data_IF_056837507272
#
_entry.id   IF_056837507272
#
_cell.length_a   1.000
_cell.length_b   1.000
_cell.length_c   1.000
_cell.angle_alpha   90.00
_cell.angle_beta   90.00
_cell.angle_gamma   90.00
#
_symmetry.space_group_name_H-M   'P 1'
#
loop_
_entity.id
_entity.type
_entity.pdbx_description
1 polymer ?
#
# COMPACT_ATOMS: atom_id res chain seq x y z
N UNK A 1 23.75 -12.89 32.40
CA UNK A 1 22.59 -13.15 32.33
C UNK A 1 22.20 -14.43 31.24
N UNK A 2 22.68 -15.30 31.28
CA UNK A 2 22.21 -16.16 30.41
C UNK A 2 21.01 -16.24 29.42
N UNK A 3 20.36 -15.30 28.64
CA UNK A 3 19.07 -15.39 28.19
C UNK A 3 18.90 -16.98 27.65
N UNK A 4 17.92 -17.47 27.91
CA UNK A 4 17.41 -18.67 28.08
C UNK A 4 17.66 -19.12 26.27
N UNK A 5 17.92 -19.63 25.68
CA UNK A 5 17.70 -20.48 24.62
C UNK A 5 16.80 -21.69 24.96
N UNK A 6 15.89 -21.63 24.09
CA UNK A 6 14.68 -22.56 23.62
C UNK A 6 15.51 -24.35 23.58
N UNK A 7 15.22 -25.09 24.45
CA UNK A 7 16.16 -26.18 24.05
C UNK A 7 14.85 -27.03 23.45
N UNK A 8 15.79 -28.35 22.95
CA UNK A 8 14.52 -28.99 22.07
C UNK A 8 13.64 -29.93 22.76
N UNK A 9 14.11 -30.00 24.17
CA UNK A 9 13.06 -30.82 25.35
C UNK A 9 11.79 -29.71 25.31
N UNK A 10 11.74 -28.04 25.68
CA UNK A 10 10.73 -27.08 25.89
C UNK A 10 10.09 -27.19 24.56
N UNK A 11 10.78 -27.17 23.05
CA UNK A 11 10.14 -27.94 21.79
C UNK A 11 8.93 -28.83 21.79
N UNK A 12 9.66 -30.11 22.43
CA UNK A 12 8.98 -31.41 22.71
C UNK A 12 7.53 -31.28 23.44
N UNK A 13 7.86 -30.48 24.84
CA UNK A 13 6.68 -30.44 26.01
C UNK A 13 5.70 -29.17 25.34
N UNK A 14 5.92 -28.32 24.02
CA UNK A 14 4.85 -27.48 23.88
C UNK A 14 4.21 -28.15 22.96
N UNK A 15 4.36 -29.14 22.14
CA UNK A 15 3.89 -29.84 20.78
C UNK A 15 3.33 -30.22 21.53
N UNK A 16 3.41 -31.39 22.74
CA UNK A 16 2.54 -32.34 23.46
C UNK A 16 1.03 -31.68 24.23
N UNK A 17 1.01 -30.46 24.66
CA UNK A 17 0.51 -30.04 25.80
C UNK A 17 -0.17 -29.15 24.25
N UNK A 18 0.26 -28.89 22.97
CA UNK A 18 -0.89 -28.09 21.89
C UNK A 18 -1.55 -29.20 21.70
N UNK A 19 -1.18 -30.47 21.07
CA UNK A 19 -1.88 -31.49 20.56
C UNK A 19 -3.09 -31.84 21.56
N UNK A 20 -2.83 -31.51 23.39
CA UNK A 20 -3.75 -32.38 24.08
C UNK A 20 -5.10 -31.29 24.42
N UNK A 21 -4.39 -29.90 23.58
CA UNK A 21 -5.30 -29.03 23.88
C UNK A 21 -7.01 -29.29 23.04
N UNK A 22 -8.26 -29.41 24.02
CA UNK A 22 -9.43 -29.87 23.57
C UNK A 22 -10.19 -28.42 23.07
N UNK A 23 -9.49 -27.26 23.01
CA UNK A 23 -10.18 -26.04 22.85
C UNK A 23 -9.94 -25.10 21.45
N UNK A 24 -8.73 -25.95 21.13
CA UNK A 24 -8.21 -25.69 19.75
C UNK A 24 -8.67 -26.72 18.67
N UNK A 25 -8.90 -26.23 17.59
CA UNK A 25 -9.31 -26.98 16.10
C UNK A 25 -7.87 -27.68 15.77
N UNK A 26 -8.15 -28.70 14.76
CA UNK A 26 -6.40 -29.01 14.25
C UNK A 26 -5.97 -28.07 12.93
N UNK A 27 -6.54 -27.82 12.76
CA UNK A 27 -6.12 -26.55 12.03
C UNK A 27 -5.49 -25.40 11.98
N UNK A 28 -5.74 -24.43 13.71
CA UNK A 28 -5.22 -24.01 14.79
C UNK A 28 -4.01 -24.22 15.19
N UNK A 29 -4.00 -26.06 15.87
CA UNK A 29 -2.85 -26.59 16.42
C UNK A 29 -1.59 -26.69 15.00
N UNK A 30 -2.29 -26.75 14.00
CA UNK A 30 -0.93 -26.92 12.68
C UNK A 30 -0.44 -25.22 12.52
N UNK A 31 -1.49 -24.51 12.66
CA UNK A 31 -1.07 -23.13 12.56
C UNK A 31 -0.07 -22.45 13.63
N UNK A 32 -0.22 -22.94 14.90
CA UNK A 32 0.82 -22.90 16.17
C UNK A 32 2.17 -23.70 15.80
N UNK A 33 2.04 -25.01 15.38
CA UNK A 33 2.98 -25.79 15.06
C UNK A 33 3.86 -25.19 14.09
N UNK A 34 3.01 -24.01 13.04
CA UNK A 34 4.46 -23.75 11.98
C UNK A 34 5.31 -22.51 12.86
N UNK A 35 4.21 -21.45 13.40
CA UNK A 35 5.17 -20.78 13.77
C UNK A 35 5.84 -21.21 15.55
N UNK A 36 5.91 -21.82 16.08
CA UNK A 36 6.69 -22.76 16.90
C UNK A 36 8.06 -23.71 16.73
N UNK A 37 8.04 -24.01 14.91
CA UNK A 37 8.69 -25.10 14.65
C UNK A 37 9.89 -23.79 13.79
N UNK A 38 9.36 -22.85 13.23
CA UNK A 38 10.30 -21.67 13.11
C UNK A 38 10.57 -20.75 14.03
N UNK A 39 10.64 -21.14 14.96
CA UNK A 39 11.22 -20.34 16.17
C UNK A 39 12.69 -20.26 16.27
N UNK A 40 13.49 -18.80 15.94
CA UNK A 40 14.60 -18.70 15.46
C UNK A 40 15.60 -18.00 17.57
N UNK A 41 16.41 -18.53 18.14
CA UNK A 41 16.81 -18.63 19.37
C UNK A 41 17.75 -17.55 19.40
N UNK A 42 18.13 -16.51 18.07
CA UNK A 42 18.76 -15.54 18.07
C UNK A 42 17.97 -14.15 17.80
N UNK A 43 16.96 -14.42 17.50
CA UNK A 43 16.06 -13.56 17.37
C UNK A 43 15.21 -12.98 18.29
N UNK A 44 15.14 -14.24 18.95
CA UNK A 44 13.80 -14.65 20.20
C UNK A 44 12.59 -14.24 19.85
N UNK A 45 12.53 -14.52 18.10
CA UNK A 45 10.84 -14.80 17.69
C UNK A 45 10.97 -15.76 16.59
N UNK A 46 9.86 -16.08 15.89
CA UNK A 46 9.21 -16.56 14.51
C UNK A 46 9.00 -15.54 13.78
N UNK A 47 9.87 -15.49 12.76
CA UNK A 47 9.57 -14.53 11.41
C UNK A 47 8.52 -15.61 10.49
N UNK A 48 7.14 -15.18 10.68
CA UNK A 48 6.80 -15.53 9.50
C UNK A 48 5.17 -15.01 9.36
N UNK A 49 5.16 -14.95 7.77
CA UNK A 49 4.22 -14.40 7.42
C UNK A 49 2.82 -15.01 6.89
N UNK A 50 1.78 -14.77 6.89
CA UNK A 50 0.38 -15.21 6.78
C UNK A 50 0.35 -16.35 5.62
N UNK A 51 0.86 -16.01 4.91
CA UNK A 51 1.05 -17.10 3.49
C UNK A 51 2.13 -17.88 3.73
N UNK A 52 3.20 -18.02 4.59
CA UNK A 52 4.02 -18.99 5.22
C UNK A 52 3.25 -19.93 6.47
N UNK A 53 2.76 -19.38 7.04
CA UNK A 53 1.99 -19.84 7.87
C UNK A 53 0.76 -21.36 7.29
N UNK A 54 0.37 -20.20 6.24
CA UNK A 54 -1.05 -21.14 5.22
C UNK A 54 -0.11 -22.38 4.52
N UNK A 55 0.88 -22.13 4.30
CA UNK A 55 1.86 -23.59 3.54
C UNK A 55 1.85 -24.20 4.39
N UNK A 56 2.44 -23.81 5.69
CA UNK A 56 3.07 -24.88 6.51
C UNK A 56 1.69 -25.64 7.45
N UNK A 57 0.78 -24.71 7.60
CA UNK A 57 -0.51 -25.44 7.89
C UNK A 57 -1.47 -26.22 6.85
N UNK A 58 -1.26 -26.25 6.06
CA UNK A 58 -1.86 -26.95 4.51
C UNK A 58 -3.32 -26.06 4.46
N UNK A 59 -3.36 -24.51 4.47
CA UNK A 59 -4.68 -24.03 4.25
C UNK A 59 -4.13 -22.90 2.95
N UNK A 60 -5.24 -21.57 3.67
CA UNK A 60 -5.36 -20.04 3.04
C UNK A 60 -4.76 -19.07 3.47
N UNK A 61 -4.22 -18.22 3.64
CA UNK A 61 -3.61 -17.34 3.55
C UNK A 61 -4.84 -16.13 4.45
N UNK A 62 -5.82 -16.34 3.78
CA UNK A 62 -7.63 -16.28 4.15
C UNK A 62 -7.64 -16.66 5.62
N UNK A 63 -7.47 -18.40 5.91
CA UNK A 63 -8.03 -18.53 6.74
C UNK A 63 -7.03 -18.74 8.20
N UNK A 64 -5.73 -18.52 7.62
CA UNK A 64 -4.77 -17.74 8.57
C UNK A 64 -5.39 -16.25 9.33
N UNK A 65 -5.40 -15.30 8.55
CA UNK A 65 -6.12 -14.05 8.77
C UNK A 65 -6.95 -14.25 9.62
N UNK A 66 -8.32 -15.01 9.44
CA UNK A 66 -9.51 -14.82 10.21
C UNK A 66 -9.38 -15.43 11.25
N UNK A 67 -7.92 -16.54 11.31
CA UNK A 67 -7.84 -17.15 13.07
C UNK A 67 -6.63 -16.09 13.81
N UNK A 68 -6.40 -15.40 13.04
CA UNK A 68 -5.25 -14.63 13.33
C UNK A 68 -5.45 -14.68 15.30
N UNK A 69 -6.90 -13.39 14.96
CA UNK A 69 -6.94 -13.17 16.86
C UNK A 69 -7.12 -14.58 17.75
N UNK A 70 -8.10 -15.52 17.18
CA UNK A 70 -7.76 -16.67 17.82
C UNK A 70 -6.86 -17.21 18.38
N UNK A 71 -5.61 -17.71 17.46
CA UNK A 71 -4.31 -17.86 17.75
C UNK A 71 -3.71 -17.76 18.57
N UNK A 72 -3.80 -15.86 19.23
CA UNK A 72 -3.43 -14.32 20.23
C UNK A 72 -3.95 -15.20 21.26
N UNK A 73 -5.32 -15.58 21.27
CA UNK A 73 -6.60 -15.80 22.10
C UNK A 73 -6.15 -16.81 22.67
N UNK A 74 -5.30 -17.87 22.11
CA UNK A 74 -4.88 -19.57 23.00
C UNK A 74 -3.89 -18.61 24.13
N UNK A 75 -3.24 -18.16 24.18
CA UNK A 75 -2.25 -17.17 24.92
C UNK A 75 -0.63 -18.12 24.65
N UNK A 76 -0.94 -18.59 23.52
CA UNK A 76 0.21 -19.69 23.28
C UNK A 76 1.68 -18.83 21.93
N UNK A 77 0.79 -18.10 21.26
CA UNK A 77 1.52 -17.28 20.42
C UNK A 77 1.37 -15.93 20.88
N UNK A 78 1.78 -15.12 20.47
CA UNK A 78 1.94 -13.44 20.69
C UNK A 78 2.60 -12.64 19.20
N UNK A 79 1.61 -11.58 18.92
CA UNK A 79 2.64 -10.75 18.11
C UNK A 79 3.26 -9.52 18.37
N UNK A 80 4.71 -9.82 18.65
CA UNK A 80 6.06 -9.06 19.00
C UNK A 80 5.61 -7.66 18.16
N UNK A 81 5.87 -7.90 16.79
CA UNK A 81 6.10 -7.41 15.89
C UNK A 81 4.86 -7.32 14.49
N UNK A 82 3.57 -6.47 14.41
CA UNK A 82 2.88 -6.80 13.35
C UNK A 82 3.67 -7.01 12.14
N UNK A 83 3.49 -7.31 11.09
CA UNK A 83 3.78 -7.21 9.97
C UNK A 83 3.49 -6.01 8.89
N UNK A 84 4.91 -5.05 8.36
CA UNK A 84 5.08 -3.95 7.70
C UNK A 84 5.03 -4.18 6.43
N UNK A 85 4.99 -3.37 5.98
CA UNK A 85 4.98 -3.68 4.20
C UNK A 85 6.16 -4.42 3.76
N UNK A 86 7.76 -4.01 4.43
CA UNK A 86 8.57 -4.53 3.87
C UNK A 86 8.99 -5.96 4.62
N UNK A 87 8.57 -6.06 6.34
CA UNK A 87 8.56 -7.03 7.24
C UNK A 87 7.78 -7.89 7.66
N UNK A 88 7.92 -9.30 7.72
CA UNK A 88 6.95 -10.66 8.31
C UNK A 88 6.66 -10.06 9.66
N UNK A 89 5.56 -10.63 9.83
CA UNK A 89 5.40 -10.51 11.51
C UNK A 89 6.28 -11.24 12.22
N UNK A 90 6.28 -10.84 13.15
CA UNK A 90 7.45 -11.44 14.49
C UNK A 90 6.59 -11.93 15.47
N UNK A 91 6.33 -13.39 15.24
CA UNK A 91 5.65 -14.24 16.52
C UNK A 91 6.21 -14.43 17.81
N UNK A 92 5.86 -14.16 18.88
CA UNK A 92 6.68 -14.63 20.16
C UNK A 92 5.71 -16.07 19.95
N UNK A 93 6.03 -16.81 20.89
CA UNK A 93 5.69 -18.10 20.72
C UNK A 93 6.12 -18.17 22.91
N UNK A 94 5.08 -18.44 23.23
CA UNK A 94 4.82 -19.03 24.98
C UNK A 94 5.42 -20.13 25.34
N UNK A 95 6.83 -20.41 25.35
CA UNK A 95 7.27 -22.01 25.86
C UNK A 95 7.36 -22.15 27.08
N UNK A 96 6.25 -21.42 28.11
CA UNK A 96 6.19 -21.53 29.29
C UNK A 96 4.70 -21.69 29.63
N UNK A 97 4.21 -22.47 28.32
CA UNK A 97 2.78 -23.11 28.60
C UNK A 97 2.66 -23.74 29.36
N UNK A 98 1.80 -24.74 30.04
CA UNK A 98 0.97 -25.65 30.78
C UNK A 98 1.48 -26.94 30.30
N UNK A 99 1.99 -27.51 30.96
CA UNK A 99 3.00 -28.99 30.66
C UNK A 99 4.77 -28.62 29.96
N UNK A 100 5.16 -27.36 30.36
CA UNK A 100 6.44 -27.55 30.04
C UNK A 100 7.49 -27.58 31.15
N UNK A 101 8.53 -28.14 30.85
CA UNK A 101 9.19 -28.99 32.16
C UNK A 101 9.56 -27.48 33.15
N UNK A 102 9.91 -26.78 33.16
CA UNK A 102 9.96 -26.30 34.16
C UNK A 102 8.61 -25.48 35.11
N UNK A 103 7.90 -25.46 34.45
CA UNK A 103 6.09 -25.42 34.66
C UNK A 103 5.78 -26.71 36.07
N UNK A 104 6.22 -27.94 35.13
CA UNK A 104 5.93 -29.01 35.62
C UNK A 104 7.17 -29.44 36.83
N UNK A 105 8.42 -28.99 37.05
CA UNK A 105 9.82 -28.95 37.96
C UNK A 105 8.52 -27.83 39.27
N UNK A 106 8.24 -26.93 38.88
CA UNK A 106 7.82 -26.06 39.95
C UNK A 106 6.19 -25.93 40.22
N UNK A 107 5.80 -27.14 39.79
CA UNK A 107 4.06 -26.88 40.00
C UNK A 107 3.88 -29.01 40.02
N UNK A 108 4.67 -29.61 41.08
CA UNK A 108 4.64 -31.04 40.96
C UNK A 108 3.90 -32.18 40.43
N UNK A 109 4.52 -31.75 39.00
CA UNK A 109 4.08 -32.57 37.44
C UNK A 109 2.88 -32.46 37.37
N UNK A 110 2.59 -31.03 37.87
CA UNK A 110 0.65 -30.87 37.10
C UNK A 110 0.60 -30.01 36.20
N UNK A 111 0.07 -29.80 34.97
CA UNK A 111 -0.11 -28.20 33.98
C UNK A 111 -0.91 -27.48 35.10
N UNK A 112 -0.28 -26.43 34.90
CA UNK A 112 -1.14 -25.09 35.60
C UNK A 112 -2.59 -24.45 34.65
N UNK A 113 -3.69 -24.53 35.30
CA UNK A 113 -5.30 -24.57 35.15
C UNK A 113 -6.12 -22.96 34.37
N UNK A 114 -5.03 -21.98 34.52
CA UNK A 114 -5.12 -20.29 34.06
C UNK A 114 -4.24 -19.66 33.63
N UNK A 115 -4.48 -19.24 32.14
CA UNK A 115 -3.55 -18.26 31.14
C UNK A 115 -3.18 -17.03 32.14
N UNK A 116 -3.65 -16.21 33.24
CA UNK A 116 -3.55 -15.06 33.54
C UNK A 116 -2.84 -14.43 33.59
N UNK A 117 -1.83 -14.66 33.01
CA UNK A 117 -0.32 -13.52 33.79
C UNK A 117 0.40 -13.88 32.41
N UNK A 118 -0.01 -12.60 31.76
CA UNK A 118 1.23 -11.68 30.47
C UNK A 118 2.47 -11.18 31.47
N UNK A 119 3.65 -11.48 31.42
CA UNK A 119 4.26 -11.15 32.06
C UNK A 119 4.62 -9.41 31.91
N UNK A 120 4.46 -8.51 32.80
CA UNK A 120 4.54 -7.47 32.95
C UNK A 120 5.59 -6.72 32.52
N UNK A 121 6.74 -7.54 32.31
CA UNK A 121 8.34 -6.93 31.81
C UNK A 121 8.56 -6.60 30.28
N UNK A 122 7.62 -7.41 29.25
CA UNK A 122 7.61 -6.81 28.32
C UNK A 122 7.05 -5.50 27.88
N UNK A 123 6.37 -4.57 28.65
CA UNK A 123 6.44 -3.23 28.22
C UNK A 123 7.20 -2.58 28.89
N UNK A 124 8.01 -1.30 28.01
CA UNK A 124 9.14 -0.68 28.99
C UNK A 124 8.68 -0.18 29.62
N UNK A 125 8.99 0.31 30.88
CA UNK A 125 8.84 1.24 31.71
C UNK A 125 9.48 2.21 31.85
N UNK A 126 8.73 3.45 31.33
CA UNK A 126 8.47 4.64 31.20
C UNK A 126 9.06 5.32 32.48
N UNK A 127 10.24 5.86 32.89
CA UNK A 127 10.35 6.46 34.19
C UNK A 127 9.36 7.71 34.72
N UNK A 128 8.26 7.52 35.69
CA UNK A 128 7.30 7.91 36.76
C UNK A 128 8.06 8.51 37.52
N UNK A 129 8.66 9.29 37.86
CA UNK A 129 8.26 10.34 38.83
C UNK A 129 7.61 12.06 38.28
N UNK A 130 7.25 12.60 39.22
CA UNK A 130 6.41 12.01 40.39
C UNK A 130 5.21 13.32 40.83
N UNK A 131 3.97 12.55 41.13
CA UNK A 131 3.11 13.34 42.19
C UNK A 131 2.48 14.67 41.76
N UNK A 132 1.11 14.37 41.64
CA UNK A 132 0.10 16.02 42.02
C UNK A 132 -1.04 16.61 41.12
N UNK A 133 -2.04 15.94 41.43
CA UNK A 133 -3.41 16.49 41.59
C UNK A 133 -4.10 16.94 40.24
N UNK A 134 -5.30 16.65 39.77
CA UNK A 134 -6.78 17.35 40.10
C UNK A 134 -6.53 18.25 38.78
N UNK A 135 -7.80 18.52 38.34
CA UNK A 135 -8.04 19.08 36.62
C UNK A 135 -8.37 20.97 36.58
N UNK A 136 -7.77 21.63 35.65
CA UNK A 136 -8.99 22.57 35.34
C UNK A 136 -8.22 23.27 33.72
N UNK A 137 -9.76 23.68 33.43
CA UNK A 137 -9.21 24.31 31.78
C UNK A 137 -9.02 25.66 31.75
N UNK A 138 -8.88 26.37 30.40
CA UNK A 138 -8.52 27.88 30.07
C UNK A 138 -7.07 27.39 29.01
N UNK A 139 -6.71 28.48 28.38
CA UNK A 139 -7.09 28.70 27.44
C UNK A 139 -6.16 29.30 26.86
N UNK A 140 -5.99 30.03 25.35
CA UNK A 140 -5.01 31.32 24.69
C UNK A 140 -3.97 30.76 23.92
N UNK A 141 -4.02 31.18 22.48
CA UNK A 141 -3.05 31.22 21.66
C UNK A 141 -2.44 32.96 22.16
N UNK A 142 -1.34 32.92 21.25
CA UNK A 142 -1.16 33.24 19.71
C UNK A 142 0.61 33.40 19.57
N UNK A 143 0.54 33.11 18.26
CA UNK A 143 1.55 33.85 16.77
C UNK A 143 2.91 34.17 17.26
N UNK A 144 4.01 34.18 16.72
CA UNK A 144 4.50 34.70 15.11
C UNK A 144 6.05 34.33 15.52
N UNK A 145 6.98 34.14 14.26
CA UNK A 145 6.84 34.45 12.42
C UNK A 145 7.83 33.95 11.94
N UNK A 146 7.87 33.46 10.29
CA UNK A 146 8.02 34.59 9.16
C UNK A 146 9.68 34.79 9.37
N UNK A 147 10.18 33.82 7.76
CA UNK A 147 11.46 34.57 6.62
C UNK A 147 11.64 33.38 5.54
N UNK A 148 11.08 33.92 4.73
CA UNK A 148 12.18 33.35 3.63
C UNK A 148 12.37 34.54 2.79
N UNK A 149 13.26 34.10 1.39
CA UNK A 149 13.56 33.85 0.79
C UNK A 149 15.01 33.42 0.01
N UNK A 150 15.65 32.84 -0.95
CA UNK A 150 15.39 32.63 -2.35
C UNK A 150 16.06 31.59 -3.07
N UNK A 151 15.87 31.34 -4.67
CA UNK A 151 16.37 30.88 -5.40
C UNK A 151 17.40 30.04 -5.50
N UNK A 152 17.74 28.97 -6.48
CA UNK A 152 17.43 28.89 -8.02
C UNK A 152 17.62 27.53 -8.56
N UNK A 153 16.31 26.51 -8.73
CA UNK A 153 17.15 25.55 -9.96
C UNK A 153 15.83 25.35 -11.15
N UNK A 154 16.73 25.59 -12.79
CA UNK A 154 16.05 25.31 -13.77
C UNK A 154 15.97 23.35 -14.18
N UNK A 155 14.62 23.34 -13.85
CA UNK A 155 14.38 21.99 -14.08
C UNK A 155 13.45 22.05 -15.43
N UNK A 156 13.49 21.17 -16.09
CA UNK A 156 12.95 20.58 -17.41
C UNK A 156 11.80 20.59 -17.25
N UNK A 157 10.57 20.08 -17.53
CA UNK A 157 9.17 19.20 -17.87
C UNK A 157 8.45 18.90 -16.45
N UNK A 158 7.15 19.04 -16.38
CA UNK A 158 6.37 18.96 -15.18
C UNK A 158 6.58 17.41 -15.15
N UNK A 159 6.64 16.52 -14.43
CA UNK A 159 6.84 15.29 -13.55
C UNK A 159 5.48 15.92 -12.02
N UNK A 160 4.64 15.11 -12.66
CA UNK A 160 3.21 15.10 -11.77
C UNK A 160 3.38 14.49 -10.33
N UNK A 161 2.94 15.29 -9.28
CA UNK A 161 3.41 15.06 -7.73
C UNK A 161 1.99 14.17 -7.57
N UNK A 162 1.99 12.91 -6.94
CA UNK A 162 0.85 12.42 -6.60
C UNK A 162 0.81 13.48 -4.82
N UNK A 163 -0.79 14.11 -4.66
CA UNK A 163 -0.35 14.42 -3.24
C UNK A 163 -2.22 13.80 -2.93
N UNK A 164 -1.95 13.21 -1.66
CA UNK A 164 -3.04 12.34 -1.48
C UNK A 164 -4.06 13.80 -0.85
N UNK A 165 -5.61 13.56 -1.08
CA UNK A 165 -5.74 14.75 -0.58
C UNK A 165 -7.49 14.89 -1.38
N UNK A 166 -8.62 14.43 -1.01
CA UNK A 166 -9.80 14.35 -1.39
C UNK A 166 -10.69 15.24 -1.38
N UNK A 167 -11.90 15.87 -2.38
CA UNK A 167 -13.05 16.17 -1.98
C UNK A 167 -13.42 15.49 -3.18
N UNK A 168 -14.60 15.08 -2.80
CA UNK A 168 -15.88 14.06 -3.46
C UNK A 168 -16.16 15.71 -3.90
N UNK A 169 -17.01 15.23 -5.81
CA UNK A 169 -18.01 16.16 -6.72
C UNK A 169 -18.55 15.28 -7.46
N UNK A 170 -19.73 15.26 -7.60
CA UNK A 170 -20.55 14.53 -8.30
C UNK A 170 -20.83 13.41 -9.05
N UNK A 171 -21.57 12.45 -8.71
CA UNK A 171 -21.59 10.79 -9.63
C UNK A 171 -22.33 11.56 -11.24
N UNK A 172 -21.26 11.39 -11.93
CA UNK A 172 -22.00 10.48 -13.33
C UNK A 172 -21.59 9.10 -13.34
N UNK A 173 -22.57 8.06 -13.50
CA UNK A 173 -22.52 6.56 -13.83
C UNK A 173 -21.92 5.86 -14.82
N UNK A 174 -20.68 6.57 -14.99
CA UNK A 174 -19.39 5.77 -16.24
C UNK A 174 -19.15 4.65 -14.99
N UNK A 175 -18.74 3.58 -16.27
CA UNK A 175 -18.49 2.23 -15.05
C UNK A 175 -17.10 2.22 -15.00
N UNK A 176 -16.53 2.58 -13.51
CA UNK A 176 -15.24 2.46 -13.18
C UNK A 176 -14.51 0.97 -13.88
N UNK A 177 -15.10 0.51 -14.67
CA UNK A 177 -14.52 -0.45 -15.22
C UNK A 177 -14.81 -0.85 -16.60
N UNK A 178 -15.35 -0.28 -17.69
CA UNK A 178 -15.09 -0.28 -18.45
C UNK A 178 -13.31 -0.31 -18.89
N UNK A 179 -13.19 -1.56 -19.79
CA UNK A 179 -11.73 -1.83 -20.34
C UNK A 179 -12.13 -1.47 -21.64
N UNK A 180 -10.93 -0.52 -22.69
CA UNK A 180 -10.53 -0.49 -23.55
C UNK A 180 -10.66 -1.66 -24.67
N UNK A 181 -11.41 -1.68 -25.65
CA UNK A 181 -11.05 -2.36 -26.53
C UNK A 181 -9.54 -3.02 -27.04
N UNK A 182 -9.67 -4.10 -26.85
CA UNK A 182 -7.88 -5.05 -27.07
C UNK A 182 -7.39 -5.15 -25.90
N UNK A 183 -8.02 -4.43 -24.91
CA UNK A 183 -7.58 -4.91 -23.23
C UNK A 183 -7.66 -5.12 -22.67
N UNK A 184 -7.44 -6.04 -21.20
CA UNK A 184 -7.68 -6.46 -20.24
C UNK A 184 -7.39 -5.58 -18.82
N UNK A 185 -7.91 -5.65 -17.78
CA UNK A 185 -7.33 -5.30 -16.62
C UNK A 185 -6.57 -5.90 -16.06
N UNK A 186 -5.59 -5.91 -15.22
CA UNK A 186 -4.68 -6.26 -14.42
C UNK A 186 -4.46 -5.94 -12.83
N UNK A 187 -4.07 -6.54 -12.07
CA UNK A 187 -3.81 -5.87 -10.68
C UNK A 187 -2.46 -6.68 -10.75
N UNK A 188 -1.30 -5.86 -10.23
CA UNK A 188 0.18 -5.78 -9.99
C UNK A 188 0.14 -6.32 -8.49
N UNK A 189 0.10 -7.47 -8.25
CA UNK A 189 0.31 -8.24 -6.62
C UNK A 189 1.76 -8.30 -6.10
N UNK A 190 3.14 -8.12 -6.77
CA UNK A 190 4.60 -8.01 -6.74
C UNK A 190 4.88 -7.32 -7.47
N UNK A 191 5.96 -6.54 -7.30
CA UNK A 191 6.74 -5.96 -8.09
C UNK A 191 7.79 -6.09 -7.61
N UNK A 192 9.28 -5.99 -8.56
CA UNK A 192 10.63 -6.37 -7.88
C UNK A 192 11.36 -5.53 -9.25
N UNK A 193 12.63 -5.34 -9.16
CA UNK A 193 13.41 -4.85 -9.51
C UNK A 193 14.86 -6.26 -9.52
N UNK A 194 14.96 -6.67 -10.48
CA UNK A 194 16.67 -7.68 -10.20
C UNK A 194 17.30 -7.94 -11.35
N UNK A 195 17.87 -8.69 -11.34
CA UNK A 195 19.10 -8.75 -11.77
C UNK A 195 20.56 -7.94 -11.37
N UNK A 196 22.05 -8.57 -11.97
CA UNK A 196 22.67 -7.56 -11.05
C UNK A 196 23.26 -6.59 -10.82
N UNK A 197 22.26 -5.55 -11.39
CA UNK A 197 22.18 -3.91 -11.62
C UNK A 197 20.50 -3.36 -11.58
N UNK A 198 20.27 -4.60 -11.11
CA UNK A 198 18.49 -4.00 -10.63
C UNK A 198 17.67 -3.71 -12.33
N UNK A 199 18.26 -4.33 -13.26
CA UNK A 199 18.12 -3.89 -14.93
C UNK A 199 17.29 -4.49 -15.36
N UNK A 200 15.77 -5.62 -14.43
CA UNK A 200 15.47 -6.47 -15.22
C UNK A 200 13.72 -5.65 -13.97
N UNK A 201 13.03 -5.27 -14.16
CA UNK A 201 11.93 -5.09 -13.86
C UNK A 201 10.85 -6.08 -14.09
N UNK A 202 10.11 -7.41 -12.72
CA UNK A 202 9.84 -8.19 -12.71
C UNK A 202 8.19 -7.65 -12.15
N UNK A 203 7.19 -7.92 -12.86
CA UNK A 203 5.79 -7.33 -12.12
C UNK A 203 4.93 -8.62 -12.06
N UNK A 204 4.54 -9.42 -11.12
CA UNK A 204 3.18 -10.58 -10.95
C UNK A 204 2.03 -9.94 -10.86
N UNK A 205 0.93 -10.39 -12.04
CA UNK A 205 -0.36 -9.62 -12.56
C UNK A 205 -1.54 -10.95 -12.18
N UNK A 206 -2.49 -10.34 -11.92
CA UNK A 206 -3.45 -10.99 -11.66
C UNK A 206 -4.23 -10.50 -12.15
N UNK A 207 -5.36 -11.02 -13.47
CA UNK A 207 -6.64 -10.93 -13.85
C UNK A 207 -7.80 -11.12 -12.89
N UNK A 208 -9.10 -9.88 -12.94
CA UNK A 208 -10.12 -10.89 -12.36
C UNK A 208 -10.71 -11.78 -12.49
N UNK A 209 -10.49 -13.00 -13.53
CA UNK A 209 -10.80 -14.28 -13.71
C UNK A 209 -9.96 -14.76 -13.39
N UNK A 210 -8.61 -14.55 -12.07
CA UNK A 210 -7.59 -15.28 -11.49
C UNK A 210 -6.52 -15.73 -12.25
N UNK A 211 -6.33 -14.95 -13.41
CA UNK A 211 -5.40 -15.76 -14.38
C UNK A 211 -3.88 -14.94 -14.14
N UNK A 212 -2.99 -15.57 -14.40
CA UNK A 212 -1.87 -14.92 -13.69
C UNK A 212 -1.05 -14.49 -14.71
N UNK A 213 -0.12 -13.56 -15.30
CA UNK A 213 0.78 -13.05 -16.18
C UNK A 213 1.90 -12.74 -15.12
N UNK A 214 3.31 -12.99 -15.92
CA UNK A 214 4.41 -12.32 -15.09
C UNK A 214 5.15 -11.40 -16.23
N UNK A 215 5.06 -10.48 -15.89
CA UNK A 215 6.35 -9.39 -16.84
C UNK A 215 7.34 -9.52 -16.07
N UNK A 216 8.36 -9.95 -17.03
CA UNK A 216 9.41 -9.50 -17.18
C UNK A 216 10.50 -8.58 -18.19
N UNK A 217 10.98 -7.56 -17.56
CA UNK A 217 11.02 -6.54 -18.90
C UNK A 217 12.24 -5.96 -18.38
N UNK A 218 13.60 -5.66 -19.39
CA UNK A 218 14.53 -5.20 -19.32
C UNK A 218 13.96 -3.44 -19.04
N UNK A 219 14.20 -2.93 -18.21
CA UNK A 219 14.68 -1.68 -17.79
C UNK A 219 14.38 -0.32 -19.43
N UNK A 220 15.16 -0.82 -20.42
CA UNK A 220 15.27 0.09 -21.38
C UNK A 220 13.97 -0.45 -22.47
N UNK A 221 13.38 -1.74 -22.54
CA UNK A 221 12.52 -2.10 -23.01
C UNK A 221 11.20 -0.88 -23.35
N UNK A 222 10.48 -1.50 -24.52
CA UNK A 222 9.42 -0.98 -24.62
C UNK A 222 8.01 -0.99 -23.86
N UNK A 223 8.01 -2.45 -23.39
CA UNK A 223 7.27 -2.91 -22.07
C UNK A 223 7.30 -2.08 -20.60
N UNK A 224 8.73 -2.20 -20.67
CA UNK A 224 8.47 -0.96 -19.24
C UNK A 224 8.55 0.33 -19.11
N UNK A 225 9.46 1.16 -20.56
CA UNK A 225 8.24 2.51 -20.85
C UNK A 225 6.89 2.63 -20.75
N UNK A 226 6.24 1.32 -21.39
CA UNK A 226 4.38 2.09 -21.28
C UNK A 226 4.26 1.39 -19.76
N UNK A 227 4.73 0.54 -18.88
CA UNK A 227 3.75 0.39 -17.74
C UNK A 227 4.90 1.71 -16.76
N UNK A 228 5.93 1.56 -16.50
CA UNK A 228 6.12 3.46 -16.40
C UNK A 228 5.42 4.59 -16.42
N UNK A 229 4.89 4.43 -17.54
CA UNK A 229 4.29 5.62 -18.30
C UNK A 229 2.80 5.59 -17.53
N UNK A 230 1.99 4.24 -17.47
CA UNK A 230 1.35 4.01 -16.76
C UNK A 230 0.83 3.95 -15.19
N UNK A 231 1.73 3.67 -14.72
CA UNK A 231 1.75 3.97 -13.12
C UNK A 231 2.78 4.64 -12.23
N UNK A 232 3.54 5.25 -13.05
CA UNK A 232 4.66 6.38 -12.50
C UNK A 232 5.58 5.46 -11.81
N UNK A 233 6.47 4.73 -12.65
CA UNK A 233 7.50 4.07 -11.83
C UNK A 233 8.57 5.01 -11.36
N UNK A 234 8.46 5.34 -10.05
CA UNK A 234 9.41 6.35 -9.45
C UNK A 234 10.74 5.27 -8.90
N UNK A 235 11.41 4.49 -10.05
CA UNK A 235 12.58 3.94 -9.57
C UNK A 235 12.20 2.45 -8.60
N UNK A 236 11.21 3.13 -7.91
CA UNK A 236 10.34 2.12 -6.43
C UNK A 236 9.43 1.21 -7.14
N UNK A 237 9.77 -0.30 -7.15
CA UNK A 237 8.94 -1.27 -7.31
C UNK A 237 7.74 -1.17 -6.44
N UNK A 238 7.89 -0.91 -4.88
CA UNK A 238 6.80 -1.23 -4.27
C UNK A 238 5.62 -0.48 -4.55
N UNK A 239 6.20 0.70 -4.61
CA UNK A 239 4.85 2.12 -5.35
C UNK A 239 3.73 1.47 -6.29
N UNK A 240 3.94 0.31 -7.17
CA UNK A 240 3.41 -0.06 -8.23
C UNK A 240 2.38 -1.46 -7.67
N UNK A 241 3.00 -2.43 -6.45
CA UNK A 241 1.87 -3.06 -5.89
C UNK A 241 0.80 -2.99 -5.03
N UNK A 242 -0.32 -3.97 -5.76
CA UNK A 242 -1.22 -3.57 -5.50
C UNK A 242 -2.65 -2.34 -6.32
N UNK A 243 -1.42 -1.80 -7.17
CA UNK A 243 -2.04 -0.70 -8.50
C UNK A 243 -2.76 -1.99 -9.39
N UNK A 244 -3.72 -0.84 -10.38
CA UNK A 244 -4.58 -1.69 -11.53
C UNK A 244 -3.91 -1.34 -12.70
N UNK A 245 -3.76 -2.16 -13.71
CA UNK A 245 -3.62 -1.34 -15.27
C UNK A 245 -4.26 -2.35 -15.79
N UNK A 246 -4.42 -1.24 -17.39
CA UNK A 246 -5.12 -2.31 -18.47
C UNK A 246 -3.89 -2.66 -19.55
N UNK A 247 -3.88 -3.78 -19.60
CA UNK A 247 -3.16 -4.85 -20.74
C UNK A 247 -3.47 -5.01 -21.63
N UNK A 248 -2.72 -4.94 -23.22
CA UNK A 248 -3.29 -4.91 -24.37
C UNK A 248 -2.94 -6.85 -24.36
N UNK A 249 -4.25 -7.23 -25.57
CA UNK A 249 -5.02 -8.86 -24.94
C UNK A 249 -4.10 -9.34 -26.35
N UNK A 250 -2.96 -8.74 -27.27
CA UNK A 250 -2.13 -9.00 -28.28
C UNK A 250 -1.98 -10.27 -27.83
N UNK A 251 -1.77 -11.87 -28.68
CA UNK A 251 -1.01 -12.69 -28.57
C UNK A 251 0.20 -12.83 -28.65
N UNK A 252 0.75 -11.98 -29.37
CA UNK A 252 2.55 -11.99 -30.10
C UNK A 252 2.93 -10.53 -30.04
N UNK A 253 4.21 -10.40 -29.64
CA UNK A 253 4.79 -8.91 -29.82
C UNK A 253 4.90 -8.39 -28.26
N UNK A 254 5.48 -7.06 -28.07
CA UNK A 254 5.12 -6.09 -27.17
C UNK A 254 3.67 -6.26 -26.26
N UNK A 255 4.02 -5.87 -24.75
CA UNK A 255 2.52 -6.13 -24.24
C UNK A 255 2.49 -3.97 -24.34
N UNK A 256 1.65 -3.41 -24.22
CA UNK A 256 0.80 -2.28 -24.17
C UNK A 256 0.33 -2.00 -22.71
N UNK A 257 1.12 -1.21 -21.79
CA UNK A 257 -0.01 -0.62 -20.81
C UNK A 257 -0.47 0.36 -20.68
N UNK A 258 -1.74 0.43 -19.63
CA UNK A 258 -2.58 2.06 -20.13
C UNK A 258 -3.23 1.66 -18.43
N UNK A 259 -3.54 3.33 -18.19
CA UNK A 259 -4.02 3.39 -16.84
C UNK A 259 -5.42 2.30 -16.60
N UNK A 260 -5.51 1.97 -15.19
CA UNK A 260 -6.84 1.36 -14.81
C UNK A 260 -7.68 2.35 -15.22
N UNK A 261 -8.33 3.57 -14.95
CA UNK A 261 -9.24 4.41 -14.65
C UNK A 261 -8.79 5.91 -14.85
N UNK A 262 -9.58 6.20 -15.13
CA UNK A 262 -9.59 7.97 -15.49
C UNK A 262 -8.95 8.27 -13.89
N UNK A 263 -7.81 9.18 -14.09
CA UNK A 263 -7.48 10.15 -13.28
C UNK A 263 -8.81 11.01 -12.59
N UNK A 264 -8.43 11.61 -11.25
CA UNK A 264 -9.64 12.52 -10.81
C UNK A 264 -9.79 13.47 -11.78
N UNK A 265 -10.85 14.02 -11.68
CA UNK A 265 -10.96 15.64 -11.90
C UNK A 265 -10.32 16.18 -11.19
N UNK A 266 -9.52 17.27 -11.60
CA UNK A 266 -8.63 18.85 -11.23
C UNK A 266 -9.29 19.58 -11.46
N UNK A 267 -9.91 20.44 -10.71
CA UNK A 267 -10.55 21.75 -10.74
C UNK A 267 -9.56 23.27 -11.34
N UNK A 268 -9.86 23.57 -12.03
CA UNK A 268 -8.47 24.92 -12.82
C UNK A 268 -9.43 26.07 -13.35
N UNK A 269 -8.58 26.99 -13.39
CA UNK A 269 -8.86 28.48 -13.88
C UNK A 269 -8.12 28.48 -14.97
N UNK A 270 -8.28 28.66 -16.31
CA UNK A 270 -7.53 29.08 -17.70
C UNK A 270 -6.96 30.54 -17.53
N UNK A 271 -6.12 30.57 -17.58
CA UNK A 271 -5.20 32.05 -17.59
C UNK A 271 -4.98 32.42 -18.62
N UNK A 272 -4.28 31.28 -19.54
CA UNK A 272 -3.76 31.97 -20.82
C UNK A 272 -3.76 31.35 -21.74
N UNK A 273 -3.87 31.38 -23.07
CA UNK A 273 -3.44 29.79 -24.07
C UNK A 273 -2.45 30.98 -25.50
N UNK A 274 -1.86 30.31 -25.38
CA UNK A 274 -0.89 30.27 -26.88
C UNK A 274 -0.90 29.34 -27.57
N UNK A 275 -1.21 29.65 -28.95
CA UNK A 275 -1.25 28.55 -30.04
C UNK A 275 -0.26 27.93 -30.68
N UNK A 276 0.41 26.79 -30.83
CA UNK A 276 1.88 26.16 -31.40
C UNK A 276 1.63 26.03 -32.94
N UNK A 277 2.42 26.39 -33.58
CA UNK A 277 2.45 25.97 -35.22
C UNK A 277 2.15 24.52 -35.65
N UNK A 278 1.97 23.82 -34.71
CA UNK A 278 1.58 22.58 -34.80
C UNK A 278 0.06 22.41 -34.50
N UNK A 279 -0.72 23.43 -34.44
CA UNK A 279 -2.30 23.66 -33.76
C UNK A 279 -2.46 23.30 -32.88
N UNK A 280 -1.28 22.61 -31.81
CA UNK A 280 -1.21 22.80 -30.23
C UNK A 280 -1.90 23.76 -29.82
N UNK A 281 -1.92 24.14 -28.86
CA UNK A 281 -1.96 25.08 -27.32
C UNK A 281 -1.27 24.84 -26.17
N UNK A 282 -0.47 25.70 -25.59
CA UNK A 282 0.52 26.03 -24.25
C UNK A 282 -0.94 26.47 -23.44
N UNK A 283 -1.53 25.96 -22.78
CA UNK A 283 -2.39 26.74 -21.83
C UNK A 283 -2.05 27.05 -20.53
N UNK A 284 -1.83 27.72 -19.96
CA UNK A 284 -1.23 28.44 -18.76
C UNK A 284 -2.78 28.19 -17.61
N UNK A 285 -2.47 27.49 -16.88
CA UNK A 285 -3.88 27.09 -15.70
C UNK A 285 -3.56 27.57 -14.17
N UNK A 286 -4.31 28.00 -13.68
CA UNK A 286 -4.35 27.68 -11.66
C UNK A 286 -5.71 26.76 -11.49
N UNK A 287 -4.77 26.03 -10.73
CA UNK A 287 -5.28 25.26 -9.86
C UNK A 287 -6.20 25.70 -8.55
N UNK A 288 -7.58 25.32 -8.74
CA UNK A 288 -8.55 26.05 -7.61
C UNK A 288 -8.35 24.78 -6.00
N UNK A 289 -7.30 24.28 -5.79
CA UNK A 289 -6.98 23.61 -4.72
C UNK A 289 -6.68 24.32 -3.64
N UNK A 290 -6.48 23.84 -2.55
CA UNK A 290 -5.63 24.59 -1.45
C UNK A 290 -4.67 25.35 -1.01
N UNK A 291 -3.85 25.21 -2.49
CA UNK A 291 -2.52 25.44 -2.45
C UNK A 291 -2.26 26.20 -3.75
N UNK A 292 -3.70 25.89 -4.72
CA UNK A 292 -3.88 27.33 -5.92
C UNK A 292 -2.30 27.34 -7.03
N UNK A 293 -1.69 26.68 -7.02
CA UNK A 293 -0.61 26.35 -7.98
C UNK A 293 -0.91 26.71 -9.25
N UNK A 294 -0.03 27.29 -10.16
CA UNK A 294 -0.46 27.59 -11.39
C UNK A 294 0.84 26.25 -12.17
N UNK A 295 -0.04 26.14 -12.99
CA UNK A 295 1.25 25.14 -14.33
C UNK A 295 0.57 25.32 -15.98
N UNK A 296 1.78 24.99 -16.60
CA UNK A 296 1.06 25.09 -17.87
C UNK A 296 0.93 23.76 -18.75
N UNK A 297 -0.47 23.57 -18.86
CA UNK A 297 -0.95 22.41 -19.85
C UNK A 297 -0.48 22.47 -21.41
N UNK A 298 0.14 21.36 -21.47
CA UNK A 298 0.68 21.26 -23.67
C UNK A 298 -0.53 20.45 -24.20
N UNK A 299 -1.43 21.13 -24.64
CA UNK A 299 -1.77 20.53 -25.08
C UNK A 299 -2.09 19.98 -26.97
N UNK A 300 -2.46 18.78 -27.61
CA UNK A 300 -2.16 18.59 -28.73
C UNK A 300 -3.70 19.36 -29.34
N UNK A 301 -3.53 19.60 -30.71
CA UNK A 301 -4.59 19.85 -31.78
C UNK A 301 -6.25 19.36 -31.45
N UNK A 302 -6.47 18.42 -31.70
CA UNK A 302 -7.49 17.46 -30.83
C UNK A 302 -7.92 17.96 -29.55
N UNK A 303 -7.33 17.64 -28.26
CA UNK A 303 -7.16 18.05 -27.06
C UNK A 303 -7.42 20.23 -27.17
N UNK A 304 -7.21 20.59 -27.50
CA UNK A 304 -7.43 21.97 -27.69
C UNK A 304 -8.48 22.87 -28.07
N UNK A 305 -8.75 22.00 -29.49
CA UNK A 305 -10.13 21.73 -29.90
C UNK A 305 -11.09 21.70 -29.38
N UNK A 306 -10.88 20.55 -28.15
CA UNK A 306 -12.17 19.95 -27.48
C UNK A 306 -12.36 20.73 -26.61
N UNK A 307 -11.22 21.27 -25.62
CA UNK A 307 -11.02 22.54 -24.44
C UNK A 307 -11.69 23.72 -24.48
N UNK A 308 -11.30 24.26 -26.26
CA UNK A 308 -12.55 25.35 -26.66
C UNK A 308 -13.71 25.05 -26.84
N UNK A 309 -14.21 24.14 -27.42
CA UNK A 309 -15.78 24.29 -27.36
C UNK A 309 -16.17 23.83 -26.17
N UNK A 310 -15.59 23.16 -25.47
CA UNK A 310 -16.17 22.99 -23.84
C UNK A 310 -16.36 24.35 -22.78
N UNK A 311 -15.36 25.13 -23.43
CA UNK A 311 -15.50 26.74 -22.98
C UNK A 311 -16.09 27.57 -23.58
N UNK A 312 -17.43 26.93 -24.54
CA UNK A 312 -17.92 28.13 -25.19
C UNK A 312 -17.52 28.88 -26.35
N UNK A 313 -16.15 28.63 -27.02
CA UNK A 313 -15.07 29.22 -27.83
C UNK A 313 -13.81 29.89 -27.11
N UNK A 314 -13.02 30.31 -28.25
CA UNK A 314 -11.92 30.95 -27.90
C UNK A 314 -11.94 31.92 -26.78
N UNK A 315 -13.13 32.99 -27.47
CA UNK A 315 -13.24 34.26 -26.65
C UNK A 315 -13.72 33.96 -25.27
N UNK A 316 -13.95 32.78 -24.77
CA UNK A 316 -14.63 32.35 -23.53
C UNK A 316 -13.88 31.37 -22.41
N UNK A 317 -12.94 30.78 -23.58
CA UNK A 317 -11.60 30.18 -22.60
C UNK A 317 -10.91 31.03 -21.22
N UNK A 318 -10.02 32.06 -22.27
CA UNK A 318 -9.45 32.67 -20.77
C UNK A 318 -10.77 33.01 -20.04
N UNK A 319 -9.78 33.04 -18.16
CA UNK A 319 -10.76 32.82 -17.39
C UNK A 319 -11.74 31.85 -16.75
N UNK A 320 -12.49 30.99 -17.85
CA UNK A 320 -13.17 30.03 -17.67
C UNK A 320 -12.54 28.96 -16.49
N UNK A 321 -13.55 28.72 -15.88
CA UNK A 321 -13.53 27.71 -14.52
C UNK A 321 -13.16 26.15 -15.32
N UNK A 322 -12.49 25.49 -15.64
CA UNK A 322 -12.38 23.97 -15.87
C UNK A 322 -12.39 23.08 -14.86
N UNK A 323 -13.31 21.65 -15.06
CA UNK A 323 -12.60 20.54 -14.77
C UNK A 323 -12.15 19.76 -15.90
N UNK A 324 -10.93 19.20 -15.72
CA UNK A 324 -10.36 18.38 -16.60
C UNK A 324 -9.82 16.74 -16.21
N UNK A 325 -9.84 15.84 -16.61
CA UNK A 325 -9.21 14.48 -16.42
C UNK A 325 -8.09 13.82 -17.43
N UNK A 326 -7.63 12.78 -17.31
CA UNK A 326 -6.96 12.19 -17.79
C UNK A 326 -7.48 10.49 -18.40
N UNK A 327 -7.97 10.06 -19.10
CA UNK A 327 -8.61 8.96 -19.54
C UNK A 327 -7.07 7.97 -19.77
N UNK A 328 -7.38 6.49 -19.43
CA UNK A 328 -6.30 5.54 -19.45
C UNK A 328 -6.14 5.31 -21.11
N UNK A 329 -6.05 6.43 -22.15
CA UNK A 329 -5.93 6.37 -23.50
C UNK A 329 -5.06 8.00 -23.36
N UNK A 330 -4.94 8.16 -22.65
CA UNK A 330 -3.88 9.67 -22.45
C UNK A 330 -4.87 10.61 -23.22
N UNK A 331 -6.76 10.35 -23.30
CA UNK A 331 -7.36 11.47 -24.23
C UNK A 331 -7.94 12.36 -22.66
N UNK A 332 -7.78 13.64 -22.68
CA UNK A 332 -8.22 14.71 -21.96
C UNK A 332 -9.83 14.61 -22.00
N UNK A 333 -10.30 14.93 -20.99
CA UNK A 333 -11.89 15.25 -20.85
C UNK A 333 -11.73 16.65 -20.30
N UNK A 334 -12.74 17.77 -20.74
CA UNK A 334 -12.82 18.72 -20.08
C UNK A 334 -14.27 18.96 -20.00
N UNK A 335 -14.45 19.31 -18.95
CA UNK A 335 -15.85 20.00 -18.34
C UNK A 335 -16.01 21.59 -17.77
N UNK A 336 -16.63 22.26 -18.35
CA UNK A 336 -17.05 23.64 -17.73
C UNK A 336 -17.77 23.75 -16.55
N UNK A 337 -17.30 23.93 -15.32
CA UNK A 337 -17.69 24.79 -14.27
C UNK A 337 -18.22 26.06 -14.39
N UNK A 338 -20.07 25.82 -14.51
CA UNK A 338 -20.77 26.63 -14.74
C UNK A 338 -20.69 27.80 -13.34
N UNK A 339 -20.23 29.00 -13.06
CA UNK A 339 -20.25 29.95 -12.28
C UNK A 339 -22.03 30.32 -11.64
N UNK A 340 -22.44 29.69 -11.13
CA UNK A 340 -23.10 29.98 -10.31
C UNK A 340 -23.81 31.44 -10.18
#
# INVERSE_FOLDING_TARGET
MAWHRVLAKDKLAFREDLQSDPTLTDLQKRMISTIATHWDNERMAAECSESFIAKGAGTTAKMVKRYKASLVDSGRVSIKRAATYTESTLWDVNWRFRGSAWVRINNDGQPMRSCGVVPNDAQGVVPVDAQGWSPTSTGGGPQAGTQFPSQKKDISAPVERPLWGGRRGARENENPNKVEPGFARWKIIHAEYTGQDEDTFVAHMRSGKNRKFVLRSDIDSDDYASINAALDVDGDADNVIGSMVQMSTNRSGPKTFMRAAPLPWSDVTILEGEEREDGGANIRIRFNDGDGGEATLKLAADNAATMIAECGGETEAIGARIMYRLHPNDKIEFRRISSG
#
